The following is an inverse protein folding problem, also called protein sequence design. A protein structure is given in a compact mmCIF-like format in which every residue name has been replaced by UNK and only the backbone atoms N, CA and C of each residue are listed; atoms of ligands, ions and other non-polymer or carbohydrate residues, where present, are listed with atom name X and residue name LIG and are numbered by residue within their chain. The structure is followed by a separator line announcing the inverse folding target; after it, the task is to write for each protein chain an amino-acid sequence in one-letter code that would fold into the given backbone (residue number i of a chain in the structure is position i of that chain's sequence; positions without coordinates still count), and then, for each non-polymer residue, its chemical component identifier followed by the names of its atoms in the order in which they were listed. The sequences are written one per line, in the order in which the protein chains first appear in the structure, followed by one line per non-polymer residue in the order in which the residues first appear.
data_IF_994186704422
#
_entry.id   IF_994186704422
#
_cell.length_a   1.000
_cell.length_b   1.000
_cell.length_c   1.000
_cell.angle_alpha   90.00
_cell.angle_beta   90.00
_cell.angle_gamma   90.00
#
_symmetry.space_group_name_H-M   'P 1'
#
loop_
_entity.id
_entity.type
_entity.pdbx_description
1 polymer ?
#
# COMPACT_ATOMS: atom_id res chain seq x y z
N UNK A 1 -4.57 9.54 -22.85
CA UNK A 1 -5.82 9.38 -22.42
C UNK A 1 -6.05 10.64 -22.21
N UNK A 2 -6.33 10.90 -23.75
CA UNK A 2 -6.91 12.58 -24.33
C UNK A 2 -8.46 12.38 -23.27
N UNK A 3 -9.11 13.88 -23.02
CA UNK A 3 -10.35 13.96 -22.51
C UNK A 3 -10.40 15.27 -23.02
N UNK A 4 -9.71 15.94 -24.22
CA UNK A 4 -10.23 16.85 -24.80
C UNK A 4 -9.80 17.27 -26.04
N UNK A 5 -11.10 17.91 -26.71
CA UNK A 5 -10.32 18.01 -28.28
C UNK A 5 -8.91 19.16 -28.32
N UNK A 6 -7.70 19.19 -28.76
CA UNK A 6 -7.06 19.82 -28.99
C UNK A 6 -7.48 21.31 -30.07
N UNK A 7 -7.32 22.11 -29.33
CA UNK A 7 -7.97 23.59 -30.67
C UNK A 7 -6.57 24.26 -30.49
N UNK A 8 -6.12 24.46 -31.83
CA UNK A 8 -5.47 24.87 -32.64
C UNK A 8 -5.47 26.23 -32.76
N UNK A 9 -6.23 26.63 -33.54
CA UNK A 9 -6.72 27.72 -34.18
C UNK A 9 -8.12 27.70 -34.65
N UNK A 10 -8.66 28.99 -35.11
CA UNK A 10 -10.09 28.65 -36.44
C UNK A 10 -9.51 28.83 -37.54
N UNK A 11 -10.32 27.06 -38.06
CA UNK A 11 -9.79 27.01 -39.53
C UNK A 11 -10.50 27.05 -40.67
N UNK A 12 -9.84 27.06 -41.83
CA UNK A 12 -10.53 27.51 -43.03
C UNK A 12 -11.08 26.25 -43.74
N UNK A 13 -12.07 25.91 -43.75
CA UNK A 13 -12.49 24.47 -44.75
C UNK A 13 -11.77 23.50 -45.27
N UNK A 14 -10.63 24.41 -45.99
CA UNK A 14 -9.43 23.78 -47.10
C UNK A 14 -8.80 22.66 -45.90
N UNK A 15 -8.85 23.09 -44.40
CA UNK A 15 -7.32 22.76 -43.07
C UNK A 15 -8.52 22.03 -42.22
N UNK A 16 -10.13 21.75 -42.51
CA UNK A 16 -10.57 21.02 -41.72
C UNK A 16 -10.69 19.63 -41.97
N UNK A 17 -10.81 19.10 -42.66
CA UNK A 17 -10.13 17.89 -43.01
C UNK A 17 -8.61 17.03 -42.80
N UNK A 18 -7.79 18.00 -42.75
CA UNK A 18 -6.62 17.55 -42.31
C UNK A 18 -6.64 17.59 -40.37
N UNK A 19 -7.37 18.77 -40.15
CA UNK A 19 -7.63 18.66 -38.43
C UNK A 19 -8.19 17.13 -37.92
N UNK A 20 -9.38 17.12 -38.93
CA UNK A 20 -10.24 15.90 -38.28
C UNK A 20 -9.11 14.33 -38.33
N UNK A 21 -7.85 14.44 -39.91
CA UNK A 21 -7.28 13.39 -39.66
C UNK A 21 -6.34 13.11 -38.30
N UNK A 22 -5.94 14.48 -37.41
CA UNK A 22 -5.17 14.62 -36.81
C UNK A 22 -5.47 13.85 -35.73
N UNK A 23 -7.03 14.62 -35.71
CA UNK A 23 -7.52 14.06 -33.92
C UNK A 23 -8.13 12.24 -33.98
N UNK A 24 -8.21 11.90 -35.21
CA UNK A 24 -8.34 10.46 -35.32
C UNK A 24 -7.35 9.46 -35.24
N UNK A 25 -5.98 10.07 -35.51
CA UNK A 25 -4.64 9.85 -35.43
C UNK A 25 -5.00 9.89 -33.48
N UNK A 26 -5.01 10.84 -33.02
CA UNK A 26 -4.73 11.58 -31.91
C UNK A 26 -5.35 9.82 -30.95
N UNK A 27 -6.29 9.40 -31.21
CA UNK A 27 -7.79 8.36 -30.89
C UNK A 27 -7.22 7.18 -30.91
N UNK A 28 -6.15 6.59 -32.14
CA UNK A 28 -5.58 5.50 -32.39
C UNK A 28 -4.42 5.48 -31.91
N UNK A 29 -3.39 6.65 -31.15
CA UNK A 29 -2.68 6.56 -30.09
C UNK A 29 -3.31 6.46 -28.99
N UNK A 30 -4.30 6.44 -28.09
CA UNK A 30 -4.82 6.22 -26.99
C UNK A 30 -5.29 4.60 -27.57
N UNK A 31 -5.93 4.40 -28.23
CA UNK A 31 -6.21 2.85 -28.23
C UNK A 31 -4.75 2.26 -28.35
N UNK A 32 -4.06 2.24 -29.45
CA UNK A 32 -2.74 1.64 -29.75
C UNK A 32 -2.02 1.20 -28.08
N UNK A 33 -1.84 2.46 -27.07
CA UNK A 33 -1.64 2.56 -25.90
C UNK A 33 -2.11 1.42 -24.86
N UNK A 34 -3.80 0.72 -25.52
CA UNK A 34 -4.58 -0.27 -24.63
C UNK A 34 -5.24 0.74 -23.62
N UNK A 35 -5.60 2.32 -23.85
CA UNK A 35 -6.98 2.66 -23.47
C UNK A 35 -7.93 2.36 -23.92
N UNK A 36 -8.98 2.62 -23.33
CA UNK A 36 -10.55 2.71 -24.38
C UNK A 36 -10.97 4.23 -24.04
N UNK A 37 -10.89 4.77 -24.89
CA UNK A 37 -11.74 5.99 -25.00
C UNK A 37 -12.61 6.09 -24.97
N UNK A 38 -13.76 6.48 -24.58
CA UNK A 38 -15.25 6.54 -23.82
C UNK A 38 -15.57 7.30 -25.54
N UNK A 39 -16.48 7.20 -26.49
CA UNK A 39 -17.45 7.87 -27.00
C UNK A 39 -17.58 9.12 -26.97
N UNK A 40 -17.19 10.44 -27.56
CA UNK A 40 -18.31 11.47 -26.79
C UNK A 40 -19.49 11.59 -26.18
N UNK A 41 -20.30 11.13 -27.42
CA UNK A 41 -21.65 10.95 -27.13
C UNK A 41 -22.31 10.21 -25.92
N UNK A 42 -21.53 8.98 -26.06
CA UNK A 42 -21.37 8.27 -24.79
C UNK A 42 -21.20 9.10 -23.25
N UNK A 43 -20.05 9.03 -23.41
CA UNK A 43 -19.79 10.16 -22.47
C UNK A 43 -20.38 11.53 -21.95
N UNK A 44 -21.07 11.80 -22.77
CA UNK A 44 -22.13 12.82 -22.69
C UNK A 44 -23.02 12.76 -21.71
N UNK A 45 -23.91 10.57 -21.95
CA UNK A 45 -24.86 10.31 -21.78
C UNK A 45 -24.28 10.00 -20.37
N UNK A 46 -23.13 9.35 -20.09
CA UNK A 46 -23.04 9.04 -18.59
C UNK A 46 -22.66 9.85 -17.82
N UNK A 47 -21.87 11.06 -17.99
CA UNK A 47 -22.01 12.05 -17.26
C UNK A 47 -23.64 12.42 -16.53
N UNK A 48 -24.32 12.75 -17.67
CA UNK A 48 -26.28 13.46 -16.84
C UNK A 48 -26.78 11.88 -16.41
N UNK A 49 -26.01 10.73 -17.01
CA UNK A 49 -27.02 9.55 -15.92
C UNK A 49 -25.78 9.67 -14.09
N UNK A 50 -24.54 10.20 -14.40
CA UNK A 50 -23.73 10.08 -12.82
C UNK A 50 -24.22 11.37 -12.36
N UNK A 51 -24.51 12.76 -13.01
CA UNK A 51 -25.03 13.24 -11.97
C UNK A 51 -26.57 13.30 -11.76
N UNK A 52 -27.09 12.71 -12.36
CA UNK A 52 -28.51 12.26 -11.71
C UNK A 52 -28.51 11.16 -10.43
N UNK A 53 -27.57 10.37 -10.64
CA UNK A 53 -27.86 9.64 -9.85
C UNK A 53 -26.88 10.37 -8.77
N UNK A 54 -26.09 11.05 -8.80
CA UNK A 54 -25.71 11.64 -7.64
C UNK A 54 -26.56 12.47 -6.76
N UNK A 55 -27.80 13.23 -7.56
CA UNK A 55 -28.94 14.04 -6.97
C UNK A 55 -29.84 13.08 -6.47
N UNK A 56 -30.19 11.74 -7.28
CA UNK A 56 -30.92 11.01 -6.17
C UNK A 56 -30.90 10.51 -5.00
N UNK A 57 -29.47 9.77 -4.99
CA UNK A 57 -29.03 9.42 -3.76
C UNK A 57 -28.59 9.82 -2.24
N UNK A 58 -29.24 11.94 -3.01
CA UNK A 58 -29.70 12.59 -1.29
C UNK A 58 -30.95 12.19 -0.87
N UNK A 59 -31.76 12.24 -1.76
CA UNK A 59 -33.05 11.31 -1.59
C UNK A 59 -33.37 10.15 -1.13
N UNK A 60 -32.48 9.36 -1.40
CA UNK A 60 -32.79 7.71 -1.58
C UNK A 60 -33.03 7.28 0.26
N UNK A 61 -32.39 8.24 1.14
CA UNK A 61 -32.31 7.52 2.45
C UNK A 61 -33.85 8.45 2.92
N UNK A 62 -34.11 9.80 2.65
CA UNK A 62 -35.46 10.18 3.22
C UNK A 62 -36.46 9.44 3.03
N UNK A 63 -36.65 9.01 1.55
CA UNK A 63 -37.39 8.43 0.68
C UNK A 63 -37.74 6.84 1.33
N UNK A 64 -36.34 5.89 1.57
CA UNK A 64 -36.41 4.90 2.01
C UNK A 64 -37.42 5.04 3.81
N UNK A 65 -37.17 5.80 4.74
CA UNK A 65 -37.54 6.02 5.39
C UNK A 65 -39.30 6.40 5.48
N UNK A 66 -39.61 7.70 3.85
CA UNK A 66 -41.00 8.01 4.33
C UNK A 66 -41.91 6.67 3.73
N UNK A 67 -41.61 5.69 2.57
CA UNK A 67 -42.21 4.56 2.10
C UNK A 67 -42.40 3.29 3.35
N UNK A 68 -41.28 3.51 4.49
CA UNK A 68 -41.46 2.83 5.69
C UNK A 68 -42.16 1.30 5.07
N UNK A 69 -40.73 0.88 3.95
CA UNK A 69 -41.15 -1.09 3.82
C UNK A 69 -40.02 -1.70 4.35
N UNK A 70 -40.88 -2.15 5.33
CA UNK A 70 -40.39 -3.07 6.06
C UNK A 70 -39.25 -4.29 5.52
N UNK A 71 -38.04 -3.68 6.21
CA UNK A 71 -36.55 -4.54 5.79
C UNK A 71 -36.12 -4.05 5.12
N UNK A 72 -36.69 -2.70 4.72
CA UNK A 72 -36.19 -2.05 3.11
C UNK A 72 -35.40 -0.89 3.80
N UNK A 73 -34.09 -0.47 3.83
CA UNK A 73 -33.45 -0.07 4.05
C UNK A 73 -32.27 0.48 3.33
N UNK A 74 -30.99 1.17 3.10
CA UNK A 74 -30.05 1.57 2.23
C UNK A 74 -28.71 0.21 2.42
N UNK A 75 -28.48 0.12 3.50
CA UNK A 75 -27.37 -1.12 3.97
C UNK A 75 -28.45 -2.69 3.54
N UNK A 76 -29.91 -2.89 3.92
CA UNK A 76 -30.42 -4.09 3.20
C UNK A 76 -30.35 -3.87 1.26
N UNK A 77 -30.23 -2.57 0.41
CA UNK A 77 -29.97 -2.70 -0.69
C UNK A 77 -28.90 -2.99 -1.19
N UNK A 78 -27.87 -2.61 -0.78
CA UNK A 78 -26.31 -2.20 -0.39
C UNK A 78 -26.21 -4.60 -0.39
N UNK A 79 -26.29 -4.80 0.57
CA UNK A 79 -26.34 -6.20 0.61
C UNK A 79 -26.32 -7.42 -0.91
N UNK A 80 -28.15 -6.66 -0.92
CA UNK A 80 -29.06 -7.14 -2.02
C UNK A 80 -27.95 -7.06 -3.28
N UNK A 81 -27.35 -5.78 -3.54
CA UNK A 81 -26.71 -5.66 -5.14
C UNK A 81 -25.74 -6.04 -5.15
N UNK A 82 -25.09 -6.52 -4.14
CA UNK A 82 -23.49 -7.19 -3.51
C UNK A 82 -23.50 -8.28 -4.15
N UNK A 83 -25.16 -9.37 -3.61
CA UNK A 83 -25.21 -10.53 -3.89
C UNK A 83 -25.59 -10.78 -5.37
N UNK A 84 -26.58 -9.78 -6.09
CA UNK A 84 -26.48 -10.09 -7.30
C UNK A 84 -25.07 -9.66 -8.22
N UNK A 85 -24.36 -8.91 -7.41
CA UNK A 85 -22.87 -8.69 -8.51
C UNK A 85 -22.25 -10.55 -8.49
N UNK A 86 -22.39 -11.24 -7.63
CA UNK A 86 -21.17 -12.18 -7.65
C UNK A 86 -21.89 -13.28 -8.67
N UNK A 87 -22.84 -13.45 -9.55
CA UNK A 87 -23.05 -13.87 -10.83
C UNK A 87 -22.55 -13.69 -11.79
N UNK A 88 -22.76 -12.77 -12.23
CA UNK A 88 -22.42 -12.57 -14.02
C UNK A 88 -21.12 -12.12 -13.87
N UNK A 89 -20.26 -11.30 -12.99
CA UNK A 89 -18.85 -10.12 -13.34
C UNK A 89 -17.63 -11.15 -12.69
N UNK A 90 -17.92 -11.79 -11.41
CA UNK A 90 -16.98 -12.24 -10.64
C UNK A 90 -16.22 -13.56 -10.78
N UNK A 91 -14.54 -13.36 -10.72
CA UNK A 91 -13.51 -14.29 -11.09
C UNK A 91 -13.79 -14.97 -9.47
N UNK A 92 -13.55 -16.50 -10.22
CA UNK A 92 -13.42 -17.62 -8.76
C UNK A 92 -12.93 -17.67 -7.71
N UNK A 93 -12.26 -16.50 -7.72
CA UNK A 93 -11.33 -16.28 -6.62
C UNK A 93 -11.90 -14.95 -6.15
N UNK A 94 -12.45 -14.42 -6.12
CA UNK A 94 -13.03 -13.65 -5.67
C UNK A 94 -15.04 -14.03 -5.37
N UNK A 95 -15.00 -15.22 -6.08
CA UNK A 95 -16.32 -15.66 -5.68
C UNK A 95 -16.24 -16.80 -3.82
N UNK A 96 -14.51 -17.27 -3.68
CA UNK A 96 -14.21 -18.05 -2.88
C UNK A 96 -14.26 -16.82 -1.28
N UNK A 97 -13.75 -15.75 -1.81
CA UNK A 97 -13.45 -14.92 -1.05
C UNK A 97 -14.70 -14.16 -0.36
N UNK A 98 -15.97 -14.13 -1.26
CA UNK A 98 -17.25 -13.54 -0.63
C UNK A 98 -17.89 -14.69 0.27
N UNK A 99 -17.73 -16.34 -0.47
CA UNK A 99 -18.38 -17.59 0.42
C UNK A 99 -17.90 -16.88 1.47
N UNK A 100 -16.25 -17.29 2.08
CA UNK A 100 -15.96 -17.21 3.26
C UNK A 100 -16.55 -16.02 3.77
N UNK A 101 -16.35 -14.70 3.34
CA UNK A 101 -17.15 -13.57 4.05
C UNK A 101 -18.64 -13.52 4.39
N UNK A 102 -19.63 -14.59 3.31
CA UNK A 102 -21.12 -14.83 3.86
C UNK A 102 -21.01 -15.97 5.07
N UNK A 103 -20.26 -17.12 5.38
CA UNK A 103 -19.90 -17.78 6.03
C UNK A 103 -20.10 -17.03 7.60
N UNK A 104 -19.53 -15.87 8.10
CA UNK A 104 -20.25 -15.13 9.21
C UNK A 104 -21.57 -14.74 9.24
N UNK A 105 -22.69 -15.61 9.03
CA UNK A 105 -23.80 -15.70 9.44
C UNK A 105 -25.02 -14.07 9.41
N UNK A 106 -24.36 -13.49 8.30
CA UNK A 106 -24.71 -12.14 8.34
C UNK A 106 -25.70 -11.75 6.80
N UNK A 107 -26.25 -13.30 5.89
CA UNK A 107 -27.03 -13.07 4.56
C UNK A 107 -28.51 -12.01 5.21
N UNK A 108 -28.95 -11.97 4.09
CA UNK A 108 -30.42 -10.94 3.83
C UNK A 108 -31.36 -12.52 4.15
N UNK A 109 -32.45 -11.99 5.14
CA UNK A 109 -33.44 -12.58 5.20
C UNK A 109 -34.34 -12.83 4.06
N UNK A 110 -35.27 -13.87 4.09
CA UNK A 110 -35.97 -13.85 2.49
C UNK A 110 -36.65 -12.56 2.45
N UNK A 111 -37.35 -12.27 3.62
CA UNK A 111 -38.21 -10.84 3.73
C UNK A 111 -37.57 -9.64 3.40
N UNK A 112 -36.15 -9.57 3.33
CA UNK A 112 -35.19 -8.64 3.62
C UNK A 112 -34.76 -8.63 2.11
N UNK A 113 -34.95 -9.58 1.33
CA UNK A 113 -34.39 -10.12 0.13
C UNK A 113 -35.39 -9.81 -0.89
N UNK A 114 -37.03 -9.90 -0.54
CA UNK A 114 -38.25 -10.01 -1.25
C UNK A 114 -38.46 -8.08 -1.25
N UNK A 115 -38.33 -7.54 -0.16
CA UNK A 115 -38.41 -6.49 0.35
C UNK A 115 -37.44 -5.14 -0.54
N UNK A 116 -36.24 -5.92 -0.69
CA UNK A 116 -35.15 -4.97 -1.87
C UNK A 116 -35.23 -5.22 -3.32
N UNK A 117 -35.67 -6.55 -3.96
CA UNK A 117 -36.14 -6.81 -5.00
C UNK A 117 -37.33 -6.08 -5.54
N UNK A 118 -38.61 -5.83 -4.50
CA UNK A 118 -39.70 -5.13 -4.78
C UNK A 118 -39.13 -3.45 -5.22
N UNK A 119 -38.10 -2.86 -4.06
CA UNK A 119 -38.36 -1.87 -4.36
C UNK A 119 -36.99 -1.73 -5.69
N UNK A 120 -35.99 -2.35 -5.78
CA UNK A 120 -35.33 -2.47 -7.12
C UNK A 120 -36.01 -2.46 -8.23
N UNK A 121 -36.96 -3.28 -8.28
CA UNK A 121 -38.00 -3.38 -9.92
C UNK A 121 -39.01 -1.95 -9.84
N UNK A 122 -39.13 -1.42 -8.43
CA UNK A 122 -39.58 -0.24 -8.87
C UNK A 122 -39.37 1.06 -9.19
N UNK A 123 -37.87 1.42 -8.64
CA UNK A 123 -36.89 2.01 -8.98
C UNK A 123 -36.87 2.04 -10.39
N UNK A 124 -36.17 0.59 -10.74
CA UNK A 124 -35.67 0.38 -12.27
C UNK A 124 -37.09 1.11 -13.14
N UNK A 125 -38.46 0.60 -12.99
CA UNK A 125 -39.67 1.36 -14.02
C UNK A 125 -39.59 2.96 -13.47
N UNK A 126 -39.58 3.27 -12.60
CA UNK A 126 -39.35 4.64 -12.65
C UNK A 126 -38.07 5.38 -13.21
N UNK A 127 -37.45 4.74 -13.03
CA UNK A 127 -36.30 5.70 -13.09
C UNK A 127 -34.92 5.19 -14.34
N UNK A 128 -35.58 4.10 -14.80
CA UNK A 128 -34.30 3.46 -16.21
C UNK A 128 -35.76 3.29 -17.21
N UNK A 129 -36.55 2.58 -17.05
CA UNK A 129 -37.42 2.01 -18.10
C UNK A 129 -38.51 3.40 -18.69
N UNK A 130 -38.95 3.94 -18.15
CA UNK A 130 -39.69 5.01 -18.03
C UNK A 130 -39.02 6.59 -18.27
N UNK A 131 -37.86 6.29 -18.86
CA UNK A 131 -36.66 7.68 -18.56
C UNK A 131 -36.62 7.81 -20.34
N UNK A 132 -35.99 8.73 -21.01
CA UNK A 132 -35.16 8.39 -22.21
C UNK A 132 -34.00 7.77 -21.85
N UNK A 133 -32.74 7.52 -22.76
CA UNK A 133 -31.77 6.73 -22.80
C UNK A 133 -30.70 7.61 -21.64
N UNK A 134 -30.39 8.90 -22.38
CA UNK A 134 -29.50 9.75 -22.01
C UNK A 134 -29.85 9.85 -20.19
N UNK A 135 -31.17 10.22 -19.60
CA UNK A 135 -31.87 10.12 -18.16
C UNK A 135 -31.83 8.96 -17.58
N UNK A 136 -32.05 7.79 -17.65
CA UNK A 136 -32.18 6.39 -17.68
C UNK A 136 -31.06 6.41 -16.09
N UNK A 137 -31.18 5.82 -15.35
CA UNK A 137 -30.69 5.66 -13.82
C UNK A 137 -30.80 4.48 -13.22
N UNK A 138 -29.85 3.49 -12.90
CA UNK A 138 -29.67 2.59 -12.54
C UNK A 138 -29.34 2.38 -10.51
N UNK A 139 -30.14 1.80 -9.77
CA UNK A 139 -30.16 2.24 -8.09
C UNK A 139 -28.83 1.80 -8.22
N UNK A 140 -27.97 0.92 -8.67
CA UNK A 140 -26.43 0.67 -8.33
C UNK A 140 -25.97 1.95 -8.29
N UNK A 141 -25.94 2.46 -9.54
CA UNK A 141 -25.43 3.50 -9.94
C UNK A 141 -25.67 4.76 -8.49
N UNK A 142 -26.48 4.84 -7.63
CA UNK A 142 -27.25 5.44 -6.71
C UNK A 142 -26.65 4.92 -5.39
N UNK A 143 -26.51 3.77 -5.39
CA UNK A 143 -26.14 3.56 -3.78
C UNK A 143 -24.23 3.41 -3.92
N UNK A 144 -23.45 3.37 -5.24
CA UNK A 144 -22.17 3.47 -4.95
C UNK A 144 -21.82 4.34 -6.56
N UNK A 145 -21.98 5.63 -5.63
CA UNK A 145 -21.29 6.63 -6.69
C UNK A 145 -20.10 7.23 -6.41
N UNK A 146 -19.34 6.72 -4.87
CA UNK A 146 -17.91 6.97 -4.44
C UNK A 146 -17.08 5.87 -5.46
N UNK A 147 -17.87 4.34 -5.77
CA UNK A 147 -16.85 3.40 -6.26
C UNK A 147 -16.40 2.23 -5.02
N UNK A 148 -16.75 2.99 -3.66
CA UNK A 148 -16.08 2.80 -2.88
C UNK A 148 -16.47 1.62 -1.89
N UNK A 149 -17.64 1.04 -2.59
CA UNK A 149 -18.02 -0.37 -1.96
C UNK A 149 -18.06 -1.40 -3.29
N UNK A 150 -16.93 -1.40 -4.25
CA UNK A 150 -16.36 -2.54 -5.08
C UNK A 150 -15.06 -2.36 -4.41
N UNK A 151 -14.63 -3.05 -3.31
CA UNK A 151 -13.89 -3.39 -2.59
C UNK A 151 -13.50 -4.39 -3.28
N UNK A 152 -13.72 -5.03 -4.35
CA UNK A 152 -13.14 -5.98 -5.67
C UNK A 152 -12.85 -5.06 -6.91
N UNK A 153 -13.07 -4.19 -7.00
CA UNK A 153 -12.53 -3.56 -8.21
C UNK A 153 -11.30 -1.95 -7.72
N UNK A 154 -11.06 -2.31 -6.68
CA UNK A 154 -9.41 -1.23 -6.42
C UNK A 154 -8.72 -2.23 -6.48
N UNK A 155 -8.25 -2.33 -7.34
CA UNK A 155 -7.22 -3.53 -8.34
C UNK A 155 -5.97 -2.66 -7.52
N UNK A 156 -5.81 -1.65 -6.51
CA UNK A 156 -4.84 -1.09 -5.63
C UNK A 156 -5.01 -2.59 -4.71
N UNK A 157 -5.24 -3.71 -4.65
CA UNK A 157 -4.82 -4.74 -3.48
C UNK A 157 -3.59 -5.56 -4.07
N UNK A 158 -2.52 -4.60 -4.64
CA UNK A 158 -1.13 -5.62 -4.55
C UNK A 158 -0.55 -5.52 -3.99
N UNK A 159 -0.59 -4.96 -2.49
CA UNK A 159 0.00 -4.77 -0.91
C UNK A 159 -0.38 -5.61 0.16
N UNK A 160 -1.91 -6.32 -0.16
CA UNK A 160 -2.75 -7.25 0.93
C UNK A 160 -2.73 -8.72 0.56
N UNK A 161 -2.22 -9.02 -0.33
CA UNK A 161 -3.34 -10.36 -0.89
C UNK A 161 -2.13 -11.75 -0.35
N UNK A 162 -1.78 -11.77 0.64
CA UNK A 162 -0.65 -12.66 1.57
C UNK A 162 -1.35 -13.44 2.92
N UNK A 163 -2.30 -12.74 3.27
CA UNK A 163 -3.19 -13.30 4.15
C UNK A 163 -3.74 -14.54 4.07
N UNK A 164 -3.98 -15.64 4.77
CA UNK A 164 -4.89 -16.66 5.20
C UNK A 164 -4.00 -18.43 4.21
N UNK A 165 -3.12 -18.45 3.86
CA UNK A 165 -2.82 -19.79 3.82
C UNK A 165 -2.20 -20.44 5.09
N UNK A 166 -1.94 -21.34 5.89
CA UNK A 166 -1.48 -21.83 7.48
C UNK A 166 0.13 -21.32 7.13
N UNK A 167 0.28 -20.55 7.66
CA UNK A 167 1.73 -19.98 7.28
C UNK A 167 2.63 -20.82 8.41
N UNK A 168 3.00 -22.09 8.15
CA UNK A 168 4.05 -23.20 9.36
C UNK A 168 5.15 -22.44 9.50
N UNK A 169 5.74 -21.51 8.50
CA UNK A 169 6.89 -21.26 8.99
C UNK A 169 7.27 -19.71 9.18
N UNK A 170 8.02 -19.61 10.13
CA UNK A 170 8.46 -18.41 10.49
C UNK A 170 8.72 -17.17 9.29
N UNK A 171 10.06 -17.69 8.59
CA UNK A 171 9.92 -16.45 7.61
C UNK A 171 8.64 -16.34 6.45
N UNK A 172 7.69 -16.97 6.32
CA UNK A 172 6.45 -16.41 5.77
C UNK A 172 5.46 -16.14 6.24
N UNK A 173 5.63 -15.92 7.85
CA UNK A 173 4.77 -14.88 8.88
C UNK A 173 5.78 -13.71 8.61
N UNK A 174 7.06 -13.91 9.04
CA UNK A 174 7.49 -12.34 8.80
C UNK A 174 7.08 -11.91 7.50
N UNK A 175 7.45 -12.43 6.17
CA UNK A 175 7.41 -11.98 4.97
C UNK A 175 5.84 -11.14 5.01
N UNK A 176 4.63 -11.82 5.81
CA UNK A 176 3.20 -11.15 5.68
C UNK A 176 3.21 -9.92 6.30
N UNK A 177 4.05 -10.21 7.66
CA UNK A 177 3.90 -8.97 8.45
C UNK A 177 4.97 -7.72 7.92
N UNK A 178 5.86 -8.03 6.59
CA UNK A 178 6.47 -6.86 5.77
C UNK A 178 5.98 -6.74 4.76
N UNK A 179 5.33 -7.20 4.35
CA UNK A 179 4.73 -7.41 2.74
C UNK A 179 4.53 -5.80 2.18
N UNK A 180 4.32 -4.73 3.06
CA UNK A 180 3.92 -3.32 2.76
C UNK A 180 5.39 -3.21 2.21
N UNK A 181 6.01 -3.33 2.90
CA UNK A 181 7.61 -2.89 2.82
C UNK A 181 7.90 -3.81 1.69
N UNK A 182 8.20 -4.99 1.59
CA UNK A 182 8.53 -6.00 0.41
C UNK A 182 8.34 -5.28 -1.46
N UNK A 183 6.77 -5.14 -1.02
CA UNK A 183 5.85 -4.59 -2.26
C UNK A 183 6.51 -3.48 -2.75
N UNK A 184 6.12 -2.40 -1.33
CA UNK A 184 6.38 -1.39 -2.21
C UNK A 184 7.77 -0.58 -1.96
N UNK A 185 8.59 -1.20 -0.96
CA UNK A 185 10.10 -0.63 -0.39
C UNK A 185 10.91 -1.06 -1.83
N UNK A 186 12.01 0.71 -2.70
CA UNK A 186 12.25 0.84 -3.72
C UNK A 186 13.60 -0.01 -3.54
N UNK A 187 14.04 -0.71 -4.20
CA UNK A 187 15.92 -1.16 -3.81
C UNK A 187 16.59 -0.38 -4.40
N UNK A 188 16.78 0.89 -5.26
CA UNK A 188 17.46 1.53 -5.55
C UNK A 188 17.47 2.83 -4.08
N UNK A 189 16.05 3.77 -4.53
CA UNK A 189 16.03 4.68 -3.38
C UNK A 189 15.09 4.62 -1.74
N UNK A 190 15.18 3.44 -1.70
CA UNK A 190 14.86 3.38 -0.50
C UNK A 190 13.17 3.84 0.01
N UNK A 191 12.43 4.78 -1.00
CA UNK A 191 11.01 4.99 -1.18
C UNK A 191 9.76 4.48 -1.45
N UNK A 192 9.25 4.36 -0.64
CA UNK A 192 7.78 3.09 -0.54
C UNK A 192 6.81 3.96 -1.87
N UNK A 193 7.45 5.41 -2.38
CA UNK A 193 6.91 6.08 -3.77
C UNK A 193 7.87 6.63 -4.47
N UNK A 194 8.16 6.55 -5.43
CA UNK A 194 8.89 6.90 -6.11
C UNK A 194 9.14 7.20 -7.69
N UNK A 195 9.60 6.92 -8.58
CA UNK A 195 9.86 7.18 -10.10
C UNK A 195 10.48 5.45 -10.59
N UNK A 196 11.12 4.65 -9.29
CA UNK A 196 11.64 3.78 -10.16
C UNK A 196 10.23 2.28 -10.48
N UNK A 197 10.68 1.65 -10.79
CA UNK A 197 9.60 0.64 -11.27
C UNK A 197 9.13 0.88 -13.02
N UNK A 198 8.19 0.09 -13.24
CA UNK A 198 7.53 0.22 -14.28
C UNK A 198 5.73 0.01 -14.13
N UNK A 199 5.37 1.30 -15.05
CA UNK A 199 4.08 1.21 -15.00
C UNK A 199 2.79 0.36 -16.01
N UNK A 200 2.16 -0.41 -16.40
CA UNK A 200 1.38 -1.46 -17.11
C UNK A 200 0.34 -0.62 -17.38
N UNK A 201 -0.04 -0.65 -18.73
CA UNK A 201 -1.68 -0.20 -19.59
C UNK A 201 -2.82 0.10 -18.61
N UNK A 202 -2.89 -0.27 -17.00
CA UNK A 202 -3.57 0.50 -16.28
C UNK A 202 -3.53 1.52 -15.78
N UNK A 203 -2.12 1.93 -15.93
CA UNK A 203 -1.32 2.30 -15.01
C UNK A 203 -1.20 1.90 -13.24
N UNK A 204 -0.99 0.62 -13.57
CA UNK A 204 -0.35 0.27 -11.99
C UNK A 204 1.13 -0.28 -12.36
N UNK A 205 1.29 0.34 -10.90
CA UNK A 205 3.25 0.33 -10.53
C UNK A 205 3.35 -0.81 -10.41
N UNK A 206 3.91 -1.60 -10.63
CA UNK A 206 5.13 -2.56 -10.55
C UNK A 206 6.71 -2.13 -9.98
N UNK A 207 6.73 -1.78 -8.65
CA UNK A 207 7.62 -1.46 -8.03
C UNK A 207 9.01 -1.95 -8.13
N UNK A 208 9.90 -1.58 -8.13
CA UNK A 208 11.25 -1.89 -7.83
C UNK A 208 11.72 -2.39 -6.94
N UNK A 209 11.27 -2.98 -6.51
CA UNK A 209 11.22 -3.81 -4.74
C UNK A 209 11.47 -5.51 -4.69
N UNK A 210 11.49 -5.72 -3.40
CA UNK A 210 11.84 -7.29 -3.06
C UNK A 210 10.68 -8.31 -3.64
N UNK A 211 10.00 -7.93 -3.69
CA UNK A 211 8.48 -8.82 -4.16
C UNK A 211 8.49 -8.82 -5.86
N UNK A 212 9.91 -7.73 -6.52
CA UNK A 212 9.94 -7.82 -7.85
C UNK A 212 10.94 -8.79 -7.99
N UNK A 213 11.85 -9.53 -7.25
CA UNK A 213 13.21 -10.39 -7.37
C UNK A 213 13.15 -11.49 -7.07
N UNK A 214 13.15 -11.84 -5.74
CA UNK A 214 12.55 -12.58 -4.90
C UNK A 214 11.79 -12.63 -3.41
N UNK A 215 11.13 -13.35 -3.13
CA UNK A 215 10.52 -14.03 -1.27
C UNK A 215 11.36 -13.41 -0.55
N UNK A 216 10.37 -12.71 0.50
CA UNK A 216 11.98 -12.50 1.11
C UNK A 216 12.06 -13.77 2.62
N UNK A 217 11.41 -14.84 2.45
CA UNK A 217 11.70 -16.37 2.72
C UNK A 217 12.52 -16.47 1.97
N UNK A 218 13.13 -16.71 0.75
CA UNK A 218 13.93 -16.98 0.21
C UNK A 218 15.59 -16.45 0.23
N UNK A 219 15.48 -14.97 1.04
CA UNK A 219 16.29 -13.70 0.90
C UNK A 219 16.70 -14.37 2.26
N UNK A 220 16.16 -14.39 3.25
CA UNK A 220 16.52 -14.90 5.15
C UNK A 220 17.24 -16.26 4.86
N UNK A 221 16.62 -16.89 4.63
CA UNK A 221 16.93 -18.65 3.91
C UNK A 221 18.13 -18.51 3.45
N UNK A 222 18.96 -17.60 2.45
CA UNK A 222 19.87 -17.54 1.64
C UNK A 222 21.20 -16.98 2.73
N UNK A 223 20.11 -16.14 3.60
CA UNK A 223 21.73 -15.06 4.59
C UNK A 223 21.99 -16.29 5.57
N UNK A 224 21.12 -16.82 6.14
CA UNK A 224 21.23 -17.77 6.71
C UNK A 224 22.34 -18.84 6.91
N UNK A 225 22.65 -19.65 5.22
CA UNK A 225 23.11 -20.11 4.64
C UNK A 225 24.55 -19.58 4.40
N UNK A 226 24.79 -18.48 4.06
CA UNK A 226 25.92 -17.49 4.09
C UNK A 226 26.28 -17.64 5.01
N UNK A 227 25.67 -17.35 6.15
CA UNK A 227 26.06 -17.30 8.03
C UNK A 227 26.21 -18.56 8.52
N UNK A 228 25.94 -19.56 8.04
CA UNK A 228 26.65 -20.70 8.49
C UNK A 228 27.66 -20.82 8.68
N UNK A 229 28.22 -21.07 10.20
CA UNK A 229 29.61 -21.09 10.58
C UNK A 229 30.38 -19.42 10.78
N UNK A 230 29.55 -18.44 10.89
CA UNK A 230 30.08 -17.34 11.06
C UNK A 230 29.18 -16.44 12.91
N UNK A 231 30.11 -16.80 13.76
CA UNK A 231 29.17 -16.06 14.91
C UNK A 231 29.27 -14.55 15.19
N UNK A 232 28.47 -14.02 15.00
CA UNK A 232 28.51 -12.87 14.46
C UNK A 232 27.55 -11.39 15.87
N UNK A 233 27.16 -13.07 16.74
CA UNK A 233 26.47 -11.78 18.00
C UNK A 233 27.79 -10.53 18.92
N UNK A 234 27.43 -9.16 18.98
CA UNK A 234 28.12 -8.29 19.28
C UNK A 234 28.61 -8.28 20.68
N UNK A 235 28.97 -8.76 21.13
CA UNK A 235 29.25 -8.98 23.00
C UNK A 235 29.66 -8.15 23.91
N UNK A 236 28.85 -6.79 23.56
CA UNK A 236 27.98 -5.26 24.54
C UNK A 236 27.04 -6.33 25.04
N UNK A 237 26.67 -6.19 25.92
CA UNK A 237 25.32 -6.27 26.48
C UNK A 237 24.32 -4.60 26.61
N UNK A 238 23.02 -5.09 26.48
CA UNK A 238 22.45 -3.35 26.43
C UNK A 238 22.32 -2.74 27.83
N UNK A 239 22.13 -1.33 27.19
CA UNK A 239 22.15 -0.69 29.03
C UNK A 239 20.37 -1.19 30.14
N UNK A 240 19.58 -1.60 29.01
CA UNK A 240 18.13 -1.71 29.73
C UNK A 240 17.76 -3.01 30.32
N UNK A 241 18.83 -3.43 31.04
CA UNK A 241 18.75 -4.64 31.81
C UNK A 241 18.93 -5.90 31.21
N UNK A 242 20.41 -5.51 30.23
CA UNK A 242 20.37 -7.03 29.46
C UNK A 242 19.63 -8.48 29.81
N UNK A 243 19.26 -9.15 29.45
CA UNK A 243 18.95 -11.09 29.43
C UNK A 243 20.09 -11.73 30.34
N UNK A 244 21.34 -11.08 28.96
CA UNK A 244 22.65 -11.78 29.03
C UNK A 244 23.49 -11.52 30.60
N UNK A 245 23.04 -10.63 30.91
CA UNK A 245 23.49 -10.15 32.66
C UNK A 245 22.99 -11.10 33.43
N UNK A 246 21.89 -11.58 33.54
CA UNK A 246 21.00 -12.83 34.51
C UNK A 246 20.62 -11.57 35.78
N UNK A 247 20.02 -10.77 35.60
CA UNK A 247 19.90 -9.61 36.54
C UNK A 247 18.87 -10.40 37.18
N UNK A 248 18.54 -10.47 38.65
CA UNK A 248 17.78 -11.02 39.90
C UNK A 248 16.42 -9.89 39.57
N UNK A 249 15.32 -10.36 39.03
CA UNK A 249 13.55 -9.37 38.58
C UNK A 249 13.79 -8.10 38.97
N UNK A 250 13.20 -7.44 38.65
CA UNK A 250 12.93 -6.23 39.61
C UNK A 250 11.93 -5.83 40.55
N UNK A 251 11.49 -5.98 41.80
CA UNK A 251 10.43 -5.97 42.49
C UNK A 251 9.66 -5.06 42.07
N UNK A 252 9.94 -3.79 41.59
CA UNK A 252 9.16 -2.69 41.38
C UNK A 252 8.45 -2.72 40.12
N UNK A 253 9.28 -3.32 39.44
CA UNK A 253 8.36 -3.63 37.57
C UNK A 253 6.98 -4.10 37.47
N UNK A 254 5.92 -3.40 37.63
CA UNK A 254 4.84 -3.62 37.08
C UNK A 254 4.80 -4.12 35.30
N UNK A 255 4.64 -5.64 35.26
CA UNK A 255 4.36 -6.57 34.22
C UNK A 255 3.62 -5.43 33.63
N UNK A 256 3.70 -5.01 32.43
CA UNK A 256 2.68 -5.18 31.18
C UNK A 256 2.44 -5.87 30.07
N UNK A 257 0.78 -6.04 30.14
CA UNK A 257 0.37 -7.27 29.30
C UNK A 257 1.16 -7.37 27.77
N UNK A 258 1.32 -7.87 26.88
CA UNK A 258 2.16 -8.12 25.73
C UNK A 258 0.80 -7.93 24.53
N UNK A 259 0.36 -6.75 23.86
CA UNK A 259 -0.60 -6.97 22.59
C UNK A 259 0.20 -7.75 21.29
N UNK A 260 -0.31 -7.89 20.73
CA UNK A 260 -0.42 -8.81 19.34
C UNK A 260 0.73 -8.20 18.39
N UNK A 261 0.62 -7.17 18.25
CA UNK A 261 1.28 -5.70 17.90
C UNK A 261 3.06 -6.19 18.12
N UNK A 262 3.48 -6.33 19.38
CA UNK A 262 4.21 -6.44 20.35
C UNK A 262 5.02 -7.89 19.84
N UNK A 263 3.98 -8.78 20.23
CA UNK A 263 4.17 -9.88 19.54
C UNK A 263 5.11 -10.50 17.87
N UNK A 264 3.99 -9.31 17.77
CA UNK A 264 4.79 -9.42 15.48
C UNK A 264 6.01 -8.80 15.58
N UNK A 265 6.19 -7.71 15.68
CA UNK A 265 7.03 -6.88 16.28
C UNK A 265 7.96 -7.72 16.67
N UNK A 266 8.42 -8.45 17.73
CA UNK A 266 9.72 -9.42 18.31
C UNK A 266 9.81 -10.37 17.25
N UNK A 267 8.76 -11.04 16.65
CA UNK A 267 9.00 -12.24 15.76
C UNK A 267 9.62 -11.64 14.58
N UNK A 268 9.41 -10.62 13.92
CA UNK A 268 9.68 -9.89 12.91
C UNK A 268 10.89 -9.60 13.02
N UNK A 269 11.48 -8.97 13.75
CA UNK A 269 12.60 -8.49 14.22
C UNK A 269 13.50 -9.78 14.37
N UNK A 270 13.41 -10.82 15.07
CA UNK A 270 14.45 -11.92 15.54
C UNK A 270 14.86 -12.49 14.07
N UNK A 271 13.24 -12.63 13.09
CA UNK A 271 13.69 -13.66 12.28
C UNK A 271 14.75 -12.78 10.87
N UNK A 272 14.66 -11.67 10.93
CA UNK A 272 14.99 -10.52 9.63
C UNK A 272 16.36 -10.28 10.69
N UNK A 273 16.43 -10.33 11.60
CA UNK A 273 17.85 -9.68 12.13
C UNK A 273 18.86 -10.62 12.28
N UNK A 274 18.67 -11.83 12.97
CA UNK A 274 19.31 -13.32 12.93
C UNK A 274 20.00 -13.51 11.88
N UNK A 275 21.43 -14.05 12.12
CA UNK A 275 22.68 -13.83 10.70
C UNK A 275 22.48 -12.63 9.99
N UNK A 276 22.34 -11.31 10.16
CA UNK A 276 22.46 -10.01 9.55
C UNK A 276 24.32 -9.47 10.25
N UNK A 277 24.75 -8.64 9.10
CA UNK A 277 25.40 -8.15 9.36
C UNK A 277 25.68 -6.91 10.66
N UNK A 278 24.09 -6.68 11.24
CA UNK A 278 24.16 -6.24 12.46
C UNK A 278 24.36 -6.54 13.77
N UNK A 279 26.02 -6.46 14.48
CA UNK A 279 26.67 -7.07 15.46
C UNK A 279 25.49 -6.66 16.52
N UNK A 280 24.79 -5.85 16.49
CA UNK A 280 23.30 -5.82 17.11
C UNK A 280 22.49 -6.90 17.39
N UNK A 281 22.37 -7.49 18.98
CA UNK A 281 21.42 -8.56 19.57
C UNK A 281 20.23 -8.57 18.90
N UNK A 282 19.17 -8.86 18.42
CA UNK A 282 17.99 -8.81 18.06
C UNK A 282 17.17 -8.92 19.37
N UNK A 283 17.35 -9.13 20.67
CA UNK A 283 16.49 -9.13 21.51
C UNK A 283 16.88 -7.54 22.25
N UNK A 284 18.14 -7.27 22.07
CA UNK A 284 18.39 -6.53 22.54
C UNK A 284 17.69 -5.11 21.81
N UNK A 285 17.94 -5.22 20.09
CA UNK A 285 17.21 -4.34 19.86
C UNK A 285 16.22 -4.20 19.50
N UNK A 286 15.13 -5.46 20.01
CA UNK A 286 13.53 -5.50 20.05
C UNK A 286 13.44 -4.67 21.68
N UNK A 287 14.09 -4.52 21.98
CA UNK A 287 13.85 -3.73 23.56
C UNK A 287 13.52 -2.18 23.17
N UNK A 288 14.87 -1.65 22.75
CA UNK A 288 14.59 -0.30 22.33
C UNK A 288 13.45 0.05 21.35
N UNK A 289 12.72 -0.43 20.26
CA UNK A 289 11.64 -0.81 19.74
C UNK A 289 10.15 -0.58 20.45
N UNK A 290 10.39 -2.06 21.37
CA UNK A 290 9.18 -2.49 22.57
C UNK A 290 9.18 -0.89 23.63
N UNK A 291 10.26 -0.42 24.07
CA UNK A 291 10.78 0.17 25.20
C UNK A 291 9.88 -0.82 26.11
N UNK A 292 10.47 -2.04 26.63
CA UNK A 292 10.57 -2.51 27.52
C UNK A 292 11.97 -2.94 28.25
N UNK A 293 11.85 -3.81 29.34
CA UNK A 293 13.50 -4.21 29.48
C UNK A 293 13.65 -5.36 28.87
N UNK A 294 15.01 -5.54 29.16
CA UNK A 294 15.52 -6.87 27.68
C UNK A 294 15.35 -7.70 28.50
N UNK A 295 15.32 -8.54 29.72
CA UNK A 295 14.88 -9.05 30.41
C UNK A 295 13.64 -10.04 30.35
N UNK A 296 12.48 -8.72 30.45
CA UNK A 296 11.42 -8.94 29.57
C UNK A 296 11.12 -9.31 28.40
N UNK A 297 11.79 -8.88 27.41
CA UNK A 297 11.40 -9.03 25.87
C UNK A 297 11.88 -10.48 25.63
N UNK A 298 13.30 -11.20 26.26
CA UNK A 298 13.94 -12.32 26.56
C UNK A 298 12.83 -13.41 26.99
N UNK A 299 12.11 -13.41 28.43
CA UNK A 299 11.13 -13.97 28.24
C UNK A 299 9.61 -14.18 27.46
N UNK A 300 9.31 -13.01 27.18
CA UNK A 300 8.50 -13.02 26.26
C UNK A 300 9.03 -14.30 24.65
N UNK A 301 9.88 -14.22 24.28
CA UNK A 301 10.73 -14.33 23.21
C UNK A 301 10.79 -16.02 23.61
N UNK A 302 11.13 -16.34 24.43
CA UNK A 302 11.30 -17.61 25.21
C UNK A 302 9.41 -18.18 25.00
N UNK A 303 8.41 -17.62 25.25
CA UNK A 303 7.27 -17.94 25.28
C UNK A 303 6.82 -18.70 24.00
N UNK A 304 6.71 -17.25 22.85
CA UNK A 304 7.16 -17.16 21.73
C UNK A 304 7.30 -18.21 20.53
N UNK A 305 8.32 -19.77 21.11
CA UNK A 305 8.81 -20.49 20.61
C UNK A 305 9.52 -20.19 19.60
N UNK A 306 9.51 -19.27 19.08
CA UNK A 306 10.56 -19.34 17.50
C UNK A 306 11.05 -19.69 17.02
N UNK A 307 10.36 -21.11 16.18
CA UNK A 307 11.74 -22.36 15.95
C UNK A 307 11.98 -21.51 14.10
N UNK A 308 12.99 -21.57 13.64
CA UNK A 308 13.90 -20.89 12.89
C UNK A 308 14.08 -22.40 11.86
N UNK A 309 13.62 -22.37 10.44
CA UNK A 309 13.80 -22.94 9.81
C UNK A 309 15.41 -24.19 9.64
N UNK A 310 15.20 -25.29 9.90
CA UNK A 310 16.99 -26.08 10.46
C UNK A 310 17.23 -25.76 8.57
N UNK A 311 18.58 -25.64 8.33
CA UNK A 311 20.11 -25.03 7.82
C UNK A 311 20.15 -26.59 6.96
N UNK A 312 19.47 -26.91 5.77
CA UNK A 312 20.33 -28.11 4.65
C UNK A 312 21.57 -27.14 4.14
N UNK A 313 22.51 -27.89 4.22
CA UNK A 313 24.05 -27.22 3.68
C UNK A 313 23.45 -27.49 2.26
N UNK A 314 23.04 -26.69 1.70
CA UNK A 314 22.94 -26.40 0.20
C UNK A 314 24.38 -26.23 -0.55
N UNK A 315 25.38 -27.09 -0.94
CA UNK A 315 26.61 -26.90 -1.36
C UNK A 315 26.43 -25.51 -2.92
N UNK A 316 27.19 -25.15 -3.04
CA UNK A 316 27.15 -24.03 -4.00
C UNK A 316 27.04 -25.42 -5.34
N UNK A 317 25.92 -24.93 -6.34
CA UNK A 317 26.76 -25.42 -7.84
C UNK A 317 27.56 -24.88 -8.22
N UNK A 318 28.98 -25.72 -8.43
CA UNK A 318 30.30 -25.05 -8.75
C UNK A 318 30.15 -24.72 -10.83
N UNK A 319 30.29 -23.54 -10.65
CA UNK A 319 30.15 -22.08 -12.03
C UNK A 319 30.70 -23.26 -12.87
N UNK A 320 30.41 -23.97 -13.68
CA UNK A 320 31.21 -24.17 -15.06
C UNK A 320 31.60 -22.80 -15.82
N UNK A 321 32.95 -22.93 -15.80
CA UNK A 321 34.19 -21.58 -16.65
C UNK A 321 33.28 -21.55 -17.90
N UNK A 322 32.63 -20.39 -18.35
CA UNK A 322 31.93 -20.11 -19.36
C UNK A 322 33.23 -19.58 -20.25
N UNK A 323 33.82 -20.27 -20.81
CA UNK A 323 35.13 -19.96 -22.09
C UNK A 323 34.89 -18.75 -23.16
N UNK A 324 34.25 -17.73 -22.89
CA UNK A 324 34.50 -16.55 -23.47
C UNK A 324 35.37 -15.32 -23.19
N UNK A 325 36.42 -14.85 -24.37
CA UNK A 325 37.29 -14.17 -23.85
C UNK A 325 37.04 -12.42 -23.58
N UNK A 326 35.71 -11.90 -23.32
CA UNK A 326 35.18 -10.93 -23.09
C UNK A 326 34.24 -10.82 -21.81
N UNK A 327 34.52 -11.35 -21.10
CA UNK A 327 33.89 -10.99 -19.66
C UNK A 327 34.47 -12.31 -18.39
N UNK A 328 35.72 -11.70 -18.34
CA UNK A 328 36.35 -12.04 -17.18
C UNK A 328 35.64 -11.71 -16.10
N UNK A 329 34.16 -12.20 -15.36
CA UNK A 329 33.27 -11.77 -14.23
C UNK A 329 33.62 -11.70 -13.02
N UNK A 330 35.52 -11.90 -12.96
CA UNK A 330 36.08 -12.23 -11.43
C UNK A 330 35.98 -10.72 -10.88
N UNK A 331 35.84 -9.39 -11.20
CA UNK A 331 36.03 -8.48 -10.87
C UNK A 331 34.74 -7.66 -10.61
N UNK A 332 33.67 -7.56 -11.06
CA UNK A 332 32.47 -7.19 -10.38
C UNK A 332 31.03 -7.57 -9.95
N UNK A 333 31.14 -8.87 -10.11
CA UNK A 333 30.44 -10.00 -8.71
C UNK A 333 30.36 -9.39 -7.46
N UNK A 334 31.01 -8.72 -6.87
CA UNK A 334 30.70 -8.24 -6.15
C UNK A 334 29.94 -7.09 -5.46
N UNK A 335 29.88 -6.51 -6.60
CA UNK A 335 29.18 -4.86 -6.59
C UNK A 335 27.75 -5.44 -6.19
N UNK A 336 26.90 -6.02 -7.05
CA UNK A 336 25.63 -6.37 -6.88
C UNK A 336 25.11 -7.34 -5.87
N UNK A 337 25.87 -8.19 -5.51
CA UNK A 337 25.77 -8.83 -4.37
C UNK A 337 26.07 -8.36 -2.89
N UNK A 338 26.79 -6.95 -3.17
CA UNK A 338 26.50 -6.25 -1.90
C UNK A 338 25.72 -4.92 -1.38
N UNK A 339 24.94 -4.49 -2.75
CA UNK A 339 24.04 -3.74 -3.16
C UNK A 339 22.47 -3.98 -2.45
N UNK A 340 21.88 -5.53 -2.79
CA UNK A 340 20.62 -6.23 -1.96
C UNK A 340 20.88 -6.18 -0.98
N UNK A 341 22.33 -6.69 -0.34
CA UNK A 341 22.38 -7.02 1.36
C UNK A 341 22.30 -5.33 2.53
N UNK A 342 23.14 -4.20 1.49
CA UNK A 342 22.86 -2.91 1.92
C UNK A 342 21.28 -2.46 1.95
N UNK A 343 20.78 -2.67 0.37
CA UNK A 343 19.29 -2.45 0.38
C UNK A 343 17.92 -2.36 1.33
N UNK A 344 18.38 -4.02 2.09
CA UNK A 344 17.61 -4.56 2.59
C UNK A 344 17.89 -3.69 4.41
N UNK A 345 19.34 -3.60 4.66
CA UNK A 345 19.66 -2.78 5.72
C UNK A 345 19.14 -1.53 5.99
N UNK A 346 19.29 -0.63 4.82
CA UNK A 346 19.43 0.97 4.82
C UNK A 346 17.45 0.77 5.06
N UNK A 347 16.86 -0.23 4.45
CA UNK A 347 15.38 0.01 4.84
C UNK A 347 14.98 -0.27 5.83
N UNK A 348 15.71 -1.27 6.58
CA UNK A 348 15.71 -1.39 8.22
C UNK A 348 15.96 -0.45 8.95
N UNK A 349 17.30 0.58 8.59
CA UNK A 349 17.67 2.02 9.23
C UNK A 349 17.19 3.17 8.91
N UNK A 350 16.20 3.04 7.90
CA UNK A 350 15.34 4.00 7.72
C UNK A 350 14.36 3.95 8.31
N UNK A 351 13.94 2.69 8.01
CA UNK A 351 12.67 2.60 9.20
C UNK A 351 12.90 2.86 10.67
N UNK A 352 14.09 2.68 11.35
CA UNK A 352 14.69 3.06 12.73
C UNK A 352 14.46 4.74 12.64
N UNK A 353 14.77 4.95 11.87
CA UNK A 353 15.12 6.68 12.58
C UNK A 353 13.74 7.52 11.68
N UNK A 354 12.83 7.24 11.04
CA UNK A 354 11.50 7.24 11.04
C UNK A 354 10.32 7.39 11.90
N UNK A 355 10.33 6.26 12.68
CA UNK A 355 9.59 5.87 13.70
C UNK A 355 9.79 6.39 15.26
N UNK A 356 11.11 7.02 15.73
CA UNK A 356 11.64 7.22 16.73
C UNK A 356 11.62 8.74 16.41
N UNK A 357 11.51 9.60 15.23
CA UNK A 357 10.55 10.65 14.97
C UNK A 357 9.29 10.76 14.97
N UNK A 358 8.43 10.26 15.31
CA UNK A 358 6.91 10.11 15.50
C UNK A 358 6.81 9.89 16.22
N UNK A 359 7.20 8.72 17.11
CA UNK A 359 7.26 8.53 18.92
C UNK A 359 7.63 9.50 19.69
N UNK A 360 8.82 10.47 19.31
CA UNK A 360 9.09 11.92 20.42
C UNK A 360 8.58 13.14 19.81
N UNK A 361 7.82 13.23 18.94
CA UNK A 361 7.16 14.58 18.01
C UNK A 361 6.26 14.14 18.75
N UNK A 362 5.38 13.78 19.31
CA UNK A 362 3.98 13.31 20.63
C UNK A 362 3.84 13.87 21.86
N UNK A 363 5.16 13.98 22.72
CA UNK A 363 5.42 14.43 23.44
C UNK A 363 6.41 15.59 24.29
N UNK A 364 7.00 16.24 23.12
CA UNK A 364 7.50 17.51 23.08
C UNK A 364 7.47 18.51 22.91
N UNK A 365 6.98 19.63 23.95
CA UNK A 365 6.74 21.35 23.48
C UNK A 365 7.70 22.09 23.15
N UNK A 366 9.32 21.86 23.16
CA UNK A 366 10.18 22.21 22.68
C UNK A 366 11.38 21.45 22.52
N UNK A 367 12.27 21.19 21.63
CA UNK A 367 13.33 20.68 21.54
C UNK A 367 14.80 21.83 20.79
N UNK A 368 15.61 22.58 21.44
CA UNK A 368 16.57 22.73 21.21
C UNK A 368 17.53 22.02 20.72
N UNK A 369 18.35 22.12 19.53
CA UNK A 369 19.13 21.31 18.93
C UNK A 369 20.83 21.64 19.41
N UNK A 370 21.32 21.22 19.41
CA UNK A 370 23.04 21.48 19.46
C UNK A 370 24.04 20.47 18.74
N UNK A 371 24.27 20.81 17.81
CA UNK A 371 25.16 19.83 16.65
C UNK A 371 26.39 20.69 16.20
N UNK A 372 27.65 20.24 16.84
CA UNK A 372 28.73 20.82 16.47
C UNK A 372 29.28 20.17 15.00
N UNK A 373 29.55 20.70 14.18
CA UNK A 373 30.27 20.66 13.05
C UNK A 373 29.91 21.32 11.86
N UNK A 374 30.86 22.51 11.77
CA UNK A 374 31.02 23.37 10.25
C UNK A 374 29.93 23.85 9.39
N UNK A 375 29.23 24.96 9.59
CA UNK A 375 28.69 26.50 8.43
C UNK A 375 27.99 25.55 7.64
N UNK A 376 27.18 26.49 7.02
CA UNK A 376 26.30 27.96 6.59
C UNK A 376 24.99 27.36 7.56
N UNK A 377 24.44 29.06 7.81
CA UNK A 377 23.51 29.41 8.25
C UNK A 377 22.26 30.35 7.18
N UNK A 378 21.31 30.07 7.48
CA UNK A 378 19.95 30.98 7.68
C UNK A 378 19.31 30.80 8.49
N UNK A 379 19.15 31.63 9.27
CA UNK A 379 18.28 32.24 10.88
C UNK A 379 16.90 32.26 10.11
N UNK A 380 15.75 31.57 10.16
CA UNK A 380 14.41 32.76 9.89
C UNK A 380 13.58 31.15 11.29
N UNK A 381 12.82 32.49 12.37
CA UNK A 381 11.50 31.66 13.02
C UNK A 381 10.48 31.82 11.82
N UNK A 382 10.07 31.06 12.10
CA UNK A 382 8.77 30.34 11.47
C UNK A 382 8.06 30.23 12.84
N UNK A 383 6.61 31.13 13.44
CA UNK A 383 5.70 30.52 14.63
C UNK A 383 4.82 29.87 14.06
N UNK A 384 4.55 28.65 13.96
CA UNK A 384 3.68 27.60 13.66
C UNK A 384 2.18 28.15 14.46
N UNK A 385 1.40 29.24 14.22
CA UNK A 385 0.44 30.05 15.05
C UNK A 385 -0.78 30.48 14.54
N UNK A 386 -0.30 30.32 13.09
CA UNK A 386 -1.60 30.99 12.14
C UNK A 386 -1.56 30.20 10.95
N UNK A 387 -1.71 29.00 10.45
CA UNK A 387 -2.70 28.52 9.36
C UNK A 387 -3.73 27.48 9.87
N UNK A 388 -4.78 27.85 10.56
CA UNK A 388 -6.02 27.38 10.73
C UNK A 388 -6.86 28.41 9.42
N UNK A 389 -8.00 28.44 8.54
CA UNK A 389 -9.00 29.06 7.74
C UNK A 389 -8.46 28.98 6.52
N UNK A 390 -9.00 27.90 5.61
CA UNK A 390 -9.93 28.33 4.09
C UNK A 390 -8.57 28.68 2.83
N UNK A 391 -8.79 28.32 1.99
CA UNK A 391 -9.27 28.70 0.48
C UNK A 391 -8.43 29.80 -0.18
N UNK A 392 -7.63 29.96 -0.92
CA UNK A 392 -7.70 30.92 -2.00
C UNK A 392 -6.46 30.04 -3.32
N UNK A 393 -7.31 30.00 -4.49
CA UNK A 393 -6.85 30.37 -6.19
C UNK A 393 -5.72 30.62 -6.27
N UNK A 394 -4.50 29.69 -7.23
CA UNK A 394 -3.79 30.28 -8.76
C UNK A 394 -3.38 31.88 -8.30
N UNK A 395 -1.80 31.61 -8.31
CA UNK A 395 -0.90 32.42 -9.57
C UNK A 395 0.45 31.86 -9.80
N UNK A 396 0.85 31.61 -10.89
CA UNK A 396 1.74 31.23 -11.35
C UNK A 396 2.24 32.20 -12.20
N UNK A 397 3.39 33.13 -11.97
CA UNK A 397 4.05 33.66 -13.08
C UNK A 397 5.61 34.30 -12.32
N UNK A 398 6.70 34.27 -12.71
CA UNK A 398 7.65 34.16 -12.39
C UNK A 398 8.44 35.68 -12.46
N UNK A 399 9.12 36.12 -11.33
CA UNK A 399 9.96 37.20 -11.19
C UNK A 399 11.40 36.68 -11.47
N UNK A 400 12.22 37.23 -12.68
CA UNK A 400 13.39 37.85 -12.52
C UNK A 400 14.26 38.77 -12.48
N UNK A 401 15.45 38.28 -11.82
CA UNK A 401 16.55 38.77 -10.62
C UNK A 401 16.79 40.22 -11.51
N UNK A 402 16.86 41.31 -11.45
CA UNK A 402 17.41 42.66 -11.44
C UNK A 402 18.08 42.92 -10.75
N UNK A 403 19.61 43.17 -10.64
CA UNK A 403 20.81 44.00 -10.10
C UNK A 403 21.74 44.47 -11.05
N UNK A 404 22.57 45.58 -10.93
CA UNK A 404 22.53 46.14 -10.83
C UNK A 404 23.30 47.52 -11.46
N UNK A 405 22.87 48.83 -11.45
CA UNK A 405 24.25 50.23 -11.40
C UNK A 405 25.54 49.84 -11.81
N UNK A 406 25.93 50.54 -13.16
CA UNK A 406 25.77 52.34 -12.98
C UNK A 406 26.00 52.81 -14.31
#
# INVERSE_FOLDING_TARGET
MLTFVPHLRDLEGSEEAKYNLWLKELEDIDLKSGFKPMNRDEKHVAIIQAERAAALSLYLDTWLKELNISFCNKSTLIKYMKNQASDDSMTPRQKADLAKSNSDGNGLTPEAHLAAHMFKDAFQLVFKENQVDYKQVELRKVLFIDGSVDGAMDSKTTAKEVAAIQQDNEDEIAESNLATYCILGCLICFSHSCDHGEYDIKNWKRTFSLSSYASLSDILQRKRIAAAGANTIADEPCERRCYRLKLPPDPTATMKSWSEDERILLRSLYVTTDFSKTKIDPICLATEFLNRNCDEVYAEFQSLNISLPELEPMEPPRPRNISCPAYACNSTANVIRNYVAHAALLNVLILQTRTIIRCTLQDVKTVTYSVAGTRLFFLGKVNLKELATDSLLLKILPKTNLLLST
#
